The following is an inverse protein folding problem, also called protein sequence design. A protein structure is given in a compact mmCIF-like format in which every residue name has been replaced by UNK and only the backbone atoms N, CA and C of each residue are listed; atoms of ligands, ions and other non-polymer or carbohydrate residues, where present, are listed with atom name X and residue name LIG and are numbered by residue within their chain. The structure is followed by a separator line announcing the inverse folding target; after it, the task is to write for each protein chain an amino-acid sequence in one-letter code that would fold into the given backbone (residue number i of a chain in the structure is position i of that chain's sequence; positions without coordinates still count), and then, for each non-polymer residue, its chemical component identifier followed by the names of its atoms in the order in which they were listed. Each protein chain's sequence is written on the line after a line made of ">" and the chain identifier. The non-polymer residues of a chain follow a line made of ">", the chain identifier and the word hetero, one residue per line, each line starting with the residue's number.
data_IF_066550345124
#
_entry.id   IF_066550345124
#
_cell.length_a   1.000
_cell.length_b   1.000
_cell.length_c   1.000
_cell.angle_alpha   90.00
_cell.angle_beta   90.00
_cell.angle_gamma   90.00
#
_symmetry.space_group_name_H-M   'P 1'
#
loop_
_entity.id
_entity.type
_entity.pdbx_description
1 polymer ?
#
# COMPACT_ATOMS: atom_id res chain seq x y z
N UNK A 1 8.63 -1.95 22.07
CA UNK A 1 8.16 -3.76 21.15
C UNK A 1 6.74 -3.32 20.61
N UNK A 2 6.55 -3.87 19.38
CA UNK A 2 5.45 -4.02 19.00
C UNK A 2 4.20 -4.67 19.73
N UNK A 3 3.51 -4.40 20.34
CA UNK A 3 2.53 -4.78 21.32
C UNK A 3 1.89 -5.89 20.51
N UNK A 4 1.05 -7.29 20.92
CA UNK A 4 0.51 -8.00 19.91
C UNK A 4 -0.64 -7.20 19.45
N UNK A 5 -1.58 -6.45 19.86
CA UNK A 5 -2.24 -5.41 19.19
C UNK A 5 -1.67 -4.75 17.29
N UNK A 6 -0.63 -4.40 17.94
CA UNK A 6 0.19 -3.77 16.68
C UNK A 6 0.61 -4.52 15.55
N UNK A 7 1.05 -5.47 16.34
CA UNK A 7 1.09 -7.27 15.14
C UNK A 7 0.11 -7.29 14.43
N UNK A 8 -1.09 -7.06 15.14
CA UNK A 8 -2.57 -7.44 14.06
C UNK A 8 -2.85 -6.14 13.43
N UNK A 9 -2.35 -4.88 13.53
CA UNK A 9 -2.58 -3.98 12.80
C UNK A 9 -1.53 -4.05 11.60
N UNK A 10 -0.11 -4.42 11.86
CA UNK A 10 0.22 -4.71 10.41
C UNK A 10 -0.65 -5.91 9.56
N UNK A 11 -0.98 -7.21 10.27
CA UNK A 11 -1.77 -7.94 9.57
C UNK A 11 -2.83 -7.68 8.63
N UNK A 12 -3.77 -6.73 9.42
CA UNK A 12 -4.51 -6.12 8.90
C UNK A 12 -3.94 -5.19 7.74
N UNK A 13 -2.78 -4.22 8.12
CA UNK A 13 -2.46 -3.05 6.95
C UNK A 13 -2.30 -4.08 5.76
N UNK A 14 -1.84 -5.42 5.80
CA UNK A 14 -1.42 -6.42 4.72
C UNK A 14 -2.27 -6.93 3.91
N UNK A 15 -3.53 -7.06 4.69
CA UNK A 15 -4.66 -7.91 4.31
C UNK A 15 -5.31 -6.54 3.03
N UNK A 16 -5.36 -5.43 3.78
CA UNK A 16 -5.81 -3.84 3.20
C UNK A 16 -4.80 -4.14 1.80
N UNK A 17 -4.09 -3.84 1.26
CA UNK A 17 -2.74 -3.74 0.74
C UNK A 17 -3.84 -4.77 -0.45
N UNK A 18 -3.80 -6.44 -0.06
CA UNK A 18 -4.06 -7.12 -1.21
C UNK A 18 -5.34 -7.11 -1.62
N UNK A 19 -6.44 -6.42 -1.08
CA UNK A 19 -7.74 -5.85 -1.12
C UNK A 19 -7.84 -5.26 -2.46
N UNK A 20 -7.09 -3.89 -2.07
CA UNK A 20 -6.19 -3.12 -3.21
C UNK A 20 -6.14 -3.12 -3.80
N UNK A 21 -5.01 -4.13 -4.36
CA UNK A 21 -4.49 -4.52 -5.24
C UNK A 21 -5.34 -5.59 -6.44
N UNK A 22 -6.20 -6.15 -5.44
CA UNK A 22 -7.14 -7.28 -6.39
C UNK A 22 -8.14 -6.28 -7.22
N UNK A 23 -8.86 -5.08 -6.09
CA UNK A 23 -9.70 -4.23 -6.62
C UNK A 23 -9.10 -3.55 -8.05
N UNK A 24 -8.17 -3.11 -8.07
CA UNK A 24 -7.59 -2.16 -9.00
C UNK A 24 -7.20 -3.01 -10.27
N UNK A 25 -6.48 -4.68 -9.88
CA UNK A 25 -6.48 -5.38 -10.92
C UNK A 25 -7.98 -5.94 -11.45
N UNK A 26 -8.84 -6.04 -10.71
CA UNK A 26 -9.54 -6.45 -11.15
C UNK A 26 -11.16 -5.41 -12.32
N UNK A 27 -10.61 -4.29 -11.77
CA UNK A 27 -11.67 -3.15 -12.36
C UNK A 27 -10.79 -2.91 -13.61
N UNK A 28 -9.93 -3.19 -14.04
CA UNK A 28 -9.43 -3.20 -15.37
C UNK A 28 -9.67 -4.03 -16.12
N UNK A 29 -9.68 -5.41 -15.55
CA UNK A 29 -10.20 -6.66 -16.44
C UNK A 29 -11.29 -6.42 -17.73
N UNK A 30 -12.05 -6.19 -17.41
CA UNK A 30 -13.23 -5.67 -18.57
C UNK A 30 -12.98 -4.30 -19.14
N UNK A 31 -12.02 -3.75 -18.97
CA UNK A 31 -12.04 -2.36 -19.91
C UNK A 31 -10.55 -1.84 -20.46
N UNK A 32 -9.61 -2.96 -19.99
CA UNK A 32 -8.35 -2.61 -20.32
C UNK A 32 -7.34 -4.33 -19.86
N UNK A 33 -7.80 -5.01 -20.32
CA UNK A 33 -7.59 -6.18 -20.25
C UNK A 33 -6.01 -6.49 -20.10
N UNK A 34 -4.54 -5.58 -21.09
CA UNK A 34 -3.57 -5.28 -21.33
C UNK A 34 -3.16 -4.69 -20.13
N UNK A 35 -3.79 -3.46 -19.85
CA UNK A 35 -3.30 -3.07 -18.12
C UNK A 35 -3.68 -3.76 -17.35
N UNK A 36 -5.02 -4.45 -17.11
CA UNK A 36 -4.98 -5.50 -16.15
C UNK A 36 -3.81 -6.61 -15.42
N UNK A 37 -3.39 -7.30 -16.70
CA UNK A 37 -2.47 -8.20 -16.73
C UNK A 37 -1.01 -7.29 -16.63
N UNK A 38 -0.37 -5.91 -17.16
CA UNK A 38 0.30 -4.87 -16.72
C UNK A 38 0.27 -5.13 -15.18
N UNK A 39 -0.89 -4.02 -14.74
CA UNK A 39 -0.19 -4.40 -13.23
C UNK A 39 -0.48 -5.52 -12.43
N UNK A 40 -0.51 -6.71 -12.76
CA UNK A 40 -0.27 -7.84 -12.43
C UNK A 40 0.77 -8.57 -12.24
N UNK A 41 1.36 -7.77 -13.34
CA UNK A 41 3.18 -8.09 -13.07
C UNK A 41 4.25 -7.52 -12.49
N UNK A 42 3.73 -6.17 -12.00
CA UNK A 42 4.46 -4.97 -11.63
C UNK A 42 4.52 -5.21 -9.81
N UNK A 43 5.71 -4.87 -9.49
CA UNK A 43 6.60 -5.12 -8.07
C UNK A 43 5.72 -5.04 -7.28
N UNK A 44 4.74 -5.08 -6.69
CA UNK A 44 3.81 -3.99 -5.48
C UNK A 44 3.05 -2.61 -5.81
N UNK A 45 2.16 -2.34 -4.35
CA UNK A 45 0.91 -1.11 -4.68
C UNK A 45 1.61 -0.18 -5.21
N UNK A 46 3.24 0.37 -5.49
CA UNK A 46 3.67 1.40 -5.66
C UNK A 46 3.47 1.82 -7.26
N UNK A 47 4.11 1.10 -7.87
CA UNK A 47 4.50 0.89 -9.41
C UNK A 47 2.82 0.25 -9.54
N UNK A 48 1.79 -0.20 -9.00
CA UNK A 48 0.46 -1.08 -9.68
C UNK A 48 0.03 -0.09 -9.48
N UNK A 49 0.04 0.90 -8.72
CA UNK A 49 -1.23 1.97 -8.67
C UNK A 49 -1.11 2.99 -9.09
N UNK A 50 0.05 3.37 -9.82
CA UNK A 50 0.79 4.42 -10.67
C UNK A 50 0.29 3.85 -12.07
N UNK A 51 0.19 2.84 -12.40
CA UNK A 51 -0.37 2.34 -13.82
C UNK A 51 -1.95 2.33 -14.03
N UNK A 52 -1.97 1.42 -12.58
CA UNK A 52 -3.29 1.87 -12.98
C UNK A 52 -4.35 3.40 -12.67
N UNK A 53 -3.83 4.29 -12.19
CA UNK A 53 -4.43 5.56 -12.44
C UNK A 53 -4.09 6.10 -13.79
N UNK A 54 -3.07 5.62 -14.36
CA UNK A 54 -3.21 5.78 -15.56
C UNK A 54 -3.80 5.22 -16.99
N UNK A 55 -4.29 3.94 -16.50
CA UNK A 55 -4.99 3.17 -17.09
C UNK A 55 -6.33 3.99 -17.20
N UNK A 56 -7.23 4.61 -15.90
CA UNK A 56 -8.46 5.20 -15.92
C UNK A 56 -8.35 6.49 -16.15
N UNK A 57 -7.57 7.37 -16.17
CA UNK A 57 -7.26 8.94 -15.90
C UNK A 57 -7.95 8.96 -17.33
N UNK A 58 -7.35 8.33 -18.71
CA UNK A 58 -7.96 8.39 -20.09
C UNK A 58 -9.12 8.08 -20.50
N UNK A 59 -9.83 7.16 -19.75
CA UNK A 59 -11.02 6.46 -20.21
C UNK A 59 -12.59 7.47 -19.10
N UNK A 60 -11.90 7.59 -18.46
CA UNK A 60 -13.36 8.86 -17.64
C UNK A 60 -13.33 10.07 -18.16
N UNK A 61 -14.90 10.14 -18.14
CA UNK A 61 -15.43 11.54 -18.67
C UNK A 61 -15.61 12.42 -17.42
N UNK A 62 -14.82 13.02 -17.52
CA UNK A 62 -14.70 14.14 -16.37
C UNK A 62 -13.50 14.84 -15.97
N UNK A 63 -12.65 15.89 -15.67
CA UNK A 63 -11.94 16.74 -14.95
C UNK A 63 -11.53 16.01 -13.58
N UNK A 64 -13.21 16.25 -13.06
CA UNK A 64 -12.95 16.10 -11.44
C UNK A 64 -12.34 14.30 -10.86
N UNK A 65 -13.30 13.61 -11.76
CA UNK A 65 -13.28 12.06 -11.32
C UNK A 65 -11.27 11.74 -12.33
N UNK A 66 -11.02 12.02 -13.22
CA UNK A 66 -9.76 12.11 -13.37
C UNK A 66 -8.34 12.34 -12.63
N UNK A 67 -9.09 13.80 -12.15
CA UNK A 67 -7.83 14.90 -10.75
C UNK A 67 -8.11 13.51 -9.64
N UNK A 68 -9.32 13.09 -9.04
CA UNK A 68 -9.60 12.09 -8.29
C UNK A 68 -8.43 10.73 -8.25
N UNK A 69 -8.97 9.96 -9.56
CA UNK A 69 -8.32 9.18 -9.80
C UNK A 69 -6.47 9.02 -9.24
N UNK A 70 -5.77 10.55 -10.19
CA UNK A 70 -4.55 10.81 -10.00
C UNK A 70 -4.02 10.76 -8.35
N UNK A 71 -5.14 11.66 -7.44
CA UNK A 71 -4.75 11.86 -5.98
C UNK A 71 -4.65 10.46 -5.37
N UNK A 72 -5.70 9.84 -5.52
CA UNK A 72 -5.54 8.35 -5.14
C UNK A 72 -4.78 7.54 -5.58
N UNK A 73 -4.05 7.59 -6.55
CA UNK A 73 -2.87 6.86 -7.04
C UNK A 73 -1.94 7.17 -6.55
N UNK A 74 -1.67 8.51 -5.88
CA UNK A 74 -0.45 9.49 -5.69
C UNK A 74 -0.82 8.97 -3.74
N UNK A 75 -1.73 9.25 -3.13
CA UNK A 75 -1.54 8.42 -2.15
C UNK A 75 -1.46 7.30 -1.63
N UNK A 76 -1.55 6.09 -2.91
CA UNK A 76 -1.37 4.72 -2.73
C UNK A 76 0.19 4.29 -3.09
N UNK A 77 0.79 5.41 -3.52
CA UNK A 77 2.20 5.45 -3.41
C UNK A 77 3.18 5.79 -2.41
N UNK A 78 2.43 6.66 -2.06
CA UNK A 78 3.06 7.23 -0.54
C UNK A 78 2.70 5.80 0.31
N UNK A 79 1.42 5.23 0.49
CA UNK A 79 0.95 4.57 1.61
C UNK A 79 1.71 3.32 1.44
N UNK A 80 2.58 2.60 0.15
CA UNK A 80 3.55 1.74 -0.09
C UNK A 80 4.86 1.97 0.87
N UNK A 81 5.09 3.20 0.64
CA UNK A 81 6.35 3.49 0.99
C UNK A 81 6.22 3.27 2.60
N UNK A 82 5.53 4.16 3.50
CA UNK A 82 5.02 4.19 4.38
C UNK A 82 4.82 2.91 5.59
N UNK A 83 4.40 1.83 4.16
CA UNK A 83 4.38 0.29 4.65
C UNK A 83 5.50 -0.17 4.97
N UNK A 84 6.17 0.02 4.03
CA UNK A 84 7.38 -0.66 3.41
C UNK A 84 8.69 0.09 4.67
N UNK A 85 8.84 1.10 5.19
CA UNK A 85 9.32 0.74 6.57
C UNK A 85 8.91 0.23 7.57
N UNK A 86 8.18 -0.01 8.07
CA UNK A 86 7.74 -0.85 9.07
C UNK A 86 7.66 -2.42 8.76
N UNK A 87 7.80 -3.25 7.51
CA UNK A 87 8.06 -4.29 6.98
C UNK A 87 9.52 -4.13 7.08
N UNK A 88 10.49 -3.72 6.52
CA UNK A 88 11.69 -3.31 6.37
C UNK A 88 12.06 -3.53 7.61
N UNK A 89 11.94 -2.42 8.49
CA UNK A 89 12.36 -2.22 9.86
C UNK A 89 11.97 -3.45 10.82
N UNK A 90 11.03 -4.66 10.72
CA UNK A 90 11.31 -6.09 11.20
C UNK A 90 12.15 -6.83 10.62
N UNK A 91 12.53 -6.43 9.18
CA UNK A 91 13.55 -7.83 8.42
C UNK A 91 15.22 -7.17 8.99
N UNK A 92 15.04 -5.50 8.73
CA UNK A 92 16.44 -5.23 9.05
C UNK A 92 16.88 -4.76 10.28
N UNK A 93 16.18 -4.74 11.31
CA UNK A 93 16.54 -5.02 12.74
C UNK A 93 17.14 -6.84 13.01
N UNK A 94 18.01 -7.00 12.15
CA UNK A 94 18.79 -8.28 12.95
C UNK A 94 18.23 -9.60 11.81
N UNK A 95 19.17 -9.57 11.00
CA UNK A 95 20.36 -10.88 10.56
C UNK A 95 21.27 -10.46 11.54
N UNK A 96 21.25 -11.27 12.60
CA UNK A 96 22.29 -11.44 13.58
C UNK A 96 22.77 -12.61 12.38
N UNK A 97 24.16 -13.05 12.29
CA UNK A 97 24.47 -13.86 11.99
C UNK A 97 24.43 -14.90 13.04
N UNK A 98 23.24 -15.89 13.36
CA UNK A 98 22.37 -16.56 14.32
C UNK A 98 21.28 -16.64 14.24
N UNK A 99 20.82 -17.70 15.45
CA UNK A 99 19.11 -17.75 15.60
C UNK A 99 18.48 -16.85 16.45
N UNK A 100 17.47 -15.72 15.80
CA UNK A 100 17.15 -14.72 16.61
C UNK A 100 15.81 -15.08 17.56
N UNK A 101 16.09 -14.59 18.79
CA UNK A 101 15.37 -15.48 20.23
C UNK A 101 14.08 -14.82 19.72
N UNK A 102 13.45 -16.34 19.99
CA UNK A 102 11.40 -15.38 20.16
C UNK A 102 11.62 -13.78 21.03
N UNK A 103 11.15 -12.88 20.45
CA UNK A 103 11.11 -11.88 21.29
C UNK A 103 11.33 -10.64 20.65
N UNK A 104 12.04 -10.46 19.42
CA UNK A 104 13.24 -9.10 18.99
C UNK A 104 12.06 -7.81 18.79
N UNK A 105 12.49 -6.87 18.97
CA UNK A 105 11.49 -5.80 19.26
C UNK A 105 12.20 -4.68 18.24
N UNK A 106 11.20 -4.05 17.68
CA UNK A 106 11.91 -2.78 16.93
C UNK A 106 10.84 -1.69 17.60
N UNK A 107 10.88 -0.59 18.22
CA UNK A 107 9.91 0.60 18.43
C UNK A 107 10.01 1.74 17.30
N UNK A 108 11.16 1.69 16.12
CA UNK A 108 10.93 2.73 15.25
C UNK A 108 11.16 1.78 14.25
N UNK A 109 10.78 2.46 12.87
CA UNK A 109 11.07 1.78 11.72
C UNK A 109 12.09 2.64 10.94
N UNK A 110 12.65 2.54 9.88
CA UNK A 110 13.75 2.91 9.48
C UNK A 110 13.72 2.39 7.64
N UNK A 111 13.07 3.39 6.90
CA UNK A 111 13.12 3.56 5.34
C UNK A 111 14.54 3.55 5.04
N UNK A 112 14.94 1.73 4.56
CA UNK A 112 16.52 1.68 4.04
C UNK A 112 17.07 2.25 3.04
N UNK A 113 16.34 2.93 2.40
CA UNK A 113 16.77 3.58 1.03
C UNK A 113 16.68 5.50 1.65
N UNK A 114 16.22 5.80 2.61
CA UNK A 114 16.18 6.90 3.08
C UNK A 114 17.09 7.57 4.32
N UNK A 115 17.05 6.42 5.15
CA UNK A 115 17.00 6.84 6.77
C UNK A 115 16.22 7.20 7.20
N UNK A 116 14.91 7.68 6.72
CA UNK A 116 14.16 8.11 8.00
C UNK A 116 13.34 7.24 8.56
N UNK A 117 13.33 7.75 10.24
CA UNK A 117 12.44 7.46 10.83
C UNK A 117 11.27 7.21 11.52
N UNK A 118 10.58 6.28 11.54
CA UNK A 118 8.82 6.52 12.25
C UNK A 118 8.79 5.63 13.11
N UNK A 119 7.64 6.52 14.11
CA UNK A 119 7.62 5.78 15.40
C UNK A 119 6.23 4.62 14.91
N UNK A 120 6.52 3.29 15.69
CA UNK A 120 5.39 2.50 16.05
C UNK A 120 4.27 2.62 16.13
N UNK A 121 4.04 3.89 17.11
CA UNK A 121 2.68 4.79 17.31
C UNK A 121 1.88 5.43 15.85
N UNK A 122 2.55 5.65 14.75
CA UNK A 122 1.81 5.78 13.39
C UNK A 122 1.22 4.83 13.01
N UNK A 123 1.43 3.29 13.30
CA UNK A 123 0.71 2.09 12.86
C UNK A 123 -0.94 2.29 12.59
N UNK A 124 -1.27 2.52 13.47
CA UNK A 124 -2.86 3.08 13.45
C UNK A 124 -3.05 3.62 12.97
N UNK A 125 -2.23 5.01 12.53
CA UNK A 125 -2.74 6.47 11.34
C UNK A 125 -2.70 5.46 10.19
N UNK A 126 -1.82 4.85 9.93
CA UNK A 126 -1.29 4.63 8.17
C UNK A 126 -2.62 3.09 8.67
N UNK A 127 -2.76 2.69 9.00
CA UNK A 127 -4.25 1.52 8.91
C UNK A 127 -4.98 2.26 8.69
N UNK A 128 -5.52 2.94 9.56
CA UNK A 128 -7.09 4.12 9.44
C UNK A 128 -6.83 4.82 7.78
N UNK A 129 -5.40 5.26 7.64
CA UNK A 129 -5.42 5.76 5.84
C UNK A 129 -5.88 5.05 5.02
N UNK A 130 -4.96 3.69 4.96
CA UNK A 130 -5.33 2.53 4.26
C UNK A 130 -6.91 2.02 4.16
N UNK A 131 -7.65 1.78 5.26
CA UNK A 131 -9.29 2.00 4.89
C UNK A 131 -9.86 2.97 4.20
N UNK A 132 -9.62 4.12 4.57
CA UNK A 132 -10.12 5.26 3.79
C UNK A 132 -9.44 4.95 2.13
N UNK A 133 -8.54 4.85 2.07
CA UNK A 133 -8.02 4.43 0.56
C UNK A 133 -8.76 3.21 -0.30
N UNK A 134 -9.20 2.32 0.52
CA UNK A 134 -9.33 1.21 -0.21
C UNK A 134 -10.94 1.54 -0.67
N UNK A 135 -11.90 2.00 0.34
CA UNK A 135 -13.24 2.92 -0.09
C UNK A 135 -13.35 3.73 -1.34
N UNK A 136 -11.83 4.99 -1.10
CA UNK A 136 -12.00 5.76 -2.29
C UNK A 136 -11.77 4.72 -3.82
N UNK A 137 -10.90 3.96 -3.90
CA UNK A 137 -10.88 2.97 -5.03
C UNK A 137 -12.40 2.75 -5.00
N UNK A 138 -12.65 2.05 -4.34
CA UNK A 138 -14.37 1.38 -4.46
C UNK A 138 -14.99 2.16 -4.97
N UNK A 139 -15.07 3.67 -4.45
CA UNK A 139 -15.79 4.54 -4.78
C UNK A 139 -15.72 5.10 -6.61
N UNK A 140 -14.42 5.13 -6.78
CA UNK A 140 -13.55 5.21 -7.94
C UNK A 140 -14.27 4.20 -9.54
N UNK A 141 -14.05 2.97 -8.60
CA UNK A 141 -14.06 1.82 -9.46
C UNK A 141 -15.89 1.92 -9.74
N UNK A 142 -16.71 2.42 -9.00
CA UNK A 142 -18.43 2.40 -9.06
C UNK A 142 -18.60 3.31 -9.83
N UNK A 143 -17.75 4.63 -10.24
CA UNK A 143 -18.05 5.57 -11.49
C UNK A 143 -17.95 5.39 -12.47
N UNK A 144 -17.04 4.96 -12.65
CA UNK A 144 -16.45 4.06 -13.72
C UNK A 144 -17.34 2.62 -14.45
#
# INVERSE_FOLDING_TARGET
>A
MLTADEHVLLGELVEIINQIEDMMIDSLAPIDPAASMEVKSLPGLGPQAKRWADALSWRVGGQALASQILSVGGELVQFAEDRNDFIHALYSGVYCVGYVQPGYQATTATRHRTGNERSTAELEAIRNRAATLSWSVDGIIKAI
#
